data_IF_168834772051
#
_entry.id   IF_168834772051
#
_cell.length_a   1.000
_cell.length_b   1.000
_cell.length_c   1.000
_cell.angle_alpha   90.00
_cell.angle_beta   90.00
_cell.angle_gamma   90.00
#
_symmetry.space_group_name_H-M   'P 1'
#
loop_
_entity.id
_entity.type
_entity.pdbx_description
1 polymer ?
#
# COMPACT_ATOMS: atom_id res chain seq x y z
N UNK A 1 10.37 -10.45 -23.55
CA UNK A 1 11.58 -10.71 -23.81
C UNK A 1 12.38 -10.18 -22.63
N UNK A 2 13.16 -11.18 -22.53
CA UNK A 2 14.10 -11.12 -21.26
C UNK A 2 14.61 -9.17 -21.07
N UNK A 3 14.10 -8.96 -19.96
CA UNK A 3 14.46 -7.72 -19.61
C UNK A 3 15.98 -7.56 -19.56
N UNK A 4 16.79 -6.89 -20.16
CA UNK A 4 18.20 -7.07 -19.96
C UNK A 4 18.94 -6.30 -18.74
N UNK A 5 20.16 -6.75 -18.14
CA UNK A 5 20.14 -6.28 -17.15
C UNK A 5 21.33 -4.79 -16.99
N UNK A 6 21.47 -4.39 -16.28
CA UNK A 6 21.76 -2.67 -15.89
C UNK A 6 23.19 -2.81 -16.59
N UNK A 7 23.62 -3.96 -16.43
CA UNK A 7 25.69 -4.31 -17.01
C UNK A 7 25.09 -4.16 -18.53
N UNK A 8 24.18 -5.22 -18.88
CA UNK A 8 24.31 -4.81 -20.64
C UNK A 8 23.78 -3.88 -21.09
N UNK A 9 22.73 -3.08 -20.19
CA UNK A 9 22.89 -1.84 -21.35
C UNK A 9 23.99 -1.01 -21.04
N UNK A 10 24.68 -0.82 -19.97
CA UNK A 10 25.77 0.27 -19.58
C UNK A 10 26.67 -0.32 -20.92
N UNK A 11 26.94 -1.92 -20.86
CA UNK A 11 28.03 -2.30 -21.61
C UNK A 11 27.53 -1.87 -23.15
N UNK A 12 26.39 -1.65 -23.71
CA UNK A 12 26.09 -1.63 -25.16
C UNK A 12 26.51 -0.06 -25.23
N UNK A 13 26.38 0.64 -24.19
CA UNK A 13 26.41 2.26 -24.15
C UNK A 13 28.30 2.52 -24.42
N UNK A 14 28.88 1.65 -23.70
CA UNK A 14 30.39 2.03 -23.99
C UNK A 14 30.89 1.42 -25.10
N UNK A 15 30.22 0.38 -25.38
CA UNK A 15 30.73 -0.33 -26.89
C UNK A 15 30.49 0.72 -27.38
N UNK A 16 29.43 1.42 -28.06
CA UNK A 16 29.32 2.33 -29.07
C UNK A 16 29.64 3.53 -29.23
N UNK A 17 30.13 4.01 -27.66
CA UNK A 17 31.17 4.97 -27.22
C UNK A 17 32.19 5.14 -27.35
N UNK A 18 32.84 3.62 -27.22
CA UNK A 18 34.22 3.33 -27.80
C UNK A 18 34.67 3.18 -29.26
N UNK A 19 33.53 2.70 -29.97
CA UNK A 19 33.76 2.97 -31.31
C UNK A 19 33.61 4.57 -32.13
N UNK A 20 32.46 4.88 -31.27
CA UNK A 20 32.39 6.35 -31.66
C UNK A 20 34.01 7.21 -31.29
N UNK A 21 34.78 7.29 -30.14
CA UNK A 21 35.64 7.83 -30.33
C UNK A 21 36.94 7.39 -30.57
N UNK A 22 36.82 6.33 -31.02
CA UNK A 22 38.45 5.39 -31.80
C UNK A 22 38.11 6.17 -33.10
N UNK A 23 36.37 6.53 -33.62
CA UNK A 23 36.38 7.15 -35.07
C UNK A 23 36.58 8.92 -35.33
N UNK A 24 36.53 9.22 -33.85
CA UNK A 24 36.39 10.71 -34.07
C UNK A 24 38.03 10.95 -34.18
N UNK A 25 38.90 10.17 -33.44
CA UNK A 25 40.12 10.18 -33.04
C UNK A 25 40.75 9.56 -34.39
N UNK A 26 40.18 8.90 -35.43
CA UNK A 26 41.13 8.48 -36.75
C UNK A 26 40.30 10.13 -37.54
N UNK A 27 39.69 10.36 -37.48
CA UNK A 27 39.04 11.66 -38.23
C UNK A 27 39.98 12.93 -37.91
N UNK A 28 40.15 12.87 -36.90
CA UNK A 28 41.28 14.22 -36.07
C UNK A 28 42.10 14.29 -36.44
N UNK A 29 43.20 12.98 -36.03
CA UNK A 29 44.52 12.86 -36.58
C UNK A 29 44.37 12.84 -38.23
N UNK A 30 43.90 12.34 -38.86
CA UNK A 30 43.62 12.80 -40.36
C UNK A 30 43.96 14.11 -40.60
N UNK A 31 42.70 15.05 -40.15
CA UNK A 31 42.74 16.05 -40.44
C UNK A 31 44.14 17.51 -39.59
N UNK A 32 44.46 16.70 -38.70
CA UNK A 32 45.70 17.04 -38.03
C UNK A 32 47.20 16.68 -38.35
N UNK A 33 47.40 15.86 -39.65
CA UNK A 33 47.83 15.55 -39.86
C UNK A 33 49.10 16.56 -40.90
N UNK A 34 50.37 16.50 -40.83
CA UNK A 34 50.90 17.76 -41.69
C UNK A 34 52.31 16.68 -42.22
N UNK A 35 51.66 15.32 -42.88
CA UNK A 35 52.66 14.78 -43.04
C UNK A 35 53.37 13.69 -42.13
N UNK A 36 54.45 13.10 -42.24
CA UNK A 36 55.45 12.31 -41.89
C UNK A 36 55.82 12.53 -40.52
N UNK A 37 55.68 14.00 -39.95
CA UNK A 37 56.08 14.61 -38.83
C UNK A 37 55.76 14.49 -37.62
N UNK A 38 55.80 13.84 -36.69
CA UNK A 38 55.43 13.53 -35.62
C UNK A 38 55.56 15.06 -34.49
N UNK A 39 54.43 15.50 -34.31
CA UNK A 39 54.03 16.37 -33.20
C UNK A 39 53.51 15.90 -32.04
N UNK A 40 54.36 16.29 -30.64
CA UNK A 40 53.70 15.49 -29.50
C UNK A 40 52.59 16.60 -29.07
N UNK A 41 52.75 17.71 -29.44
CA UNK A 41 51.75 18.78 -28.72
C UNK A 41 50.27 18.53 -29.56
N UNK A 42 50.16 18.82 -31.16
CA UNK A 42 49.23 18.51 -31.26
C UNK A 42 48.15 17.40 -31.41
N UNK A 43 49.18 16.18 -30.90
CA UNK A 43 48.75 14.70 -30.73
C UNK A 43 47.89 14.56 -28.85
N UNK A 44 48.86 14.93 -27.61
CA UNK A 44 48.31 15.21 -26.87
C UNK A 44 47.03 16.43 -26.96
N UNK A 45 46.75 17.28 -27.77
CA UNK A 45 46.03 17.80 -27.90
C UNK A 45 44.51 16.72 -28.05
N UNK A 46 45.19 16.71 -28.83
CA UNK A 46 43.64 15.56 -30.01
C UNK A 46 43.46 14.21 -28.85
N UNK A 47 44.25 13.87 -28.19
CA UNK A 47 44.01 13.16 -27.28
C UNK A 47 42.83 13.41 -25.92
N UNK A 48 43.73 14.77 -25.66
CA UNK A 48 42.41 15.31 -24.76
C UNK A 48 40.97 15.60 -25.06
N UNK A 49 40.89 16.35 -26.29
CA UNK A 49 39.67 16.80 -26.53
C UNK A 49 39.07 15.76 -27.02
N UNK A 50 39.48 14.31 -27.70
CA UNK A 50 38.57 13.19 -27.78
C UNK A 50 38.01 12.69 -26.68
N UNK A 51 39.07 12.84 -25.54
CA UNK A 51 38.67 12.62 -24.01
C UNK A 51 37.59 13.21 -23.67
N UNK A 52 37.65 14.67 -23.63
CA UNK A 52 36.71 15.35 -23.33
C UNK A 52 35.54 15.72 -24.02
N UNK A 53 35.45 15.21 -25.33
CA UNK A 53 34.34 14.95 -26.04
C UNK A 53 33.27 13.97 -25.62
N UNK A 54 34.42 12.54 -25.83
CA UNK A 54 33.73 11.28 -25.27
C UNK A 54 33.02 11.42 -24.08
N UNK A 55 33.94 12.11 -23.06
CA UNK A 55 33.24 11.93 -21.27
C UNK A 55 31.81 12.57 -21.23
N UNK A 56 31.64 14.01 -22.17
CA UNK A 56 30.50 14.89 -21.96
C UNK A 56 29.70 14.56 -22.95
N UNK A 57 29.47 13.18 -23.97
CA UNK A 57 28.51 12.80 -24.42
C UNK A 57 27.88 11.48 -22.96
N UNK A 58 29.30 10.59 -22.83
CA UNK A 58 29.12 9.58 -21.90
C UNK A 58 28.21 9.64 -20.79
N UNK A 59 28.89 10.93 -19.83
CA UNK A 59 28.09 11.43 -18.43
C UNK A 59 26.77 10.81 -18.79
N UNK A 60 25.93 12.29 -19.67
CA UNK A 60 24.64 12.42 -20.01
C UNK A 60 24.07 10.84 -20.14
N UNK A 61 24.74 10.52 -21.17
CA UNK A 61 24.03 8.84 -21.45
C UNK A 61 24.09 7.56 -20.33
N UNK A 62 25.45 7.88 -19.60
CA UNK A 62 25.08 6.93 -18.37
C UNK A 62 24.46 7.49 -16.99
N UNK A 63 24.53 9.07 -17.22
CA UNK A 63 23.04 9.10 -15.92
C UNK A 63 21.80 8.97 -16.31
N UNK A 64 21.40 8.87 -18.08
CA UNK A 64 20.53 8.40 -18.28
C UNK A 64 19.83 7.42 -18.28
N UNK A 65 20.78 6.31 -18.19
CA UNK A 65 20.53 4.76 -18.34
C UNK A 65 20.43 4.67 -16.73
N UNK A 66 21.32 5.30 -16.16
CA UNK A 66 21.15 4.99 -14.59
C UNK A 66 19.75 5.33 -13.90
N UNK A 67 19.90 6.51 -14.51
CA UNK A 67 17.81 7.02 -13.65
C UNK A 67 17.20 6.11 -14.32
N UNK A 68 17.05 5.74 -15.31
CA UNK A 68 15.77 4.98 -15.69
C UNK A 68 15.53 3.74 -14.93
N UNK A 69 16.81 3.31 -15.17
CA UNK A 69 17.02 1.50 -13.82
C UNK A 69 16.79 2.01 -12.32
N UNK A 70 17.03 2.75 -11.87
CA UNK A 70 16.58 3.35 -10.48
C UNK A 70 14.97 3.94 -10.17
N UNK A 71 14.65 4.40 -11.44
CA UNK A 71 13.40 4.67 -11.47
C UNK A 71 12.50 3.36 -11.14
N UNK A 72 12.48 2.24 -12.61
CA UNK A 72 12.13 0.93 -12.42
C UNK A 72 11.83 0.38 -11.27
N UNK A 73 13.39 0.33 -10.33
CA UNK A 73 13.40 0.08 -8.95
C UNK A 73 12.73 0.54 -7.90
N UNK A 74 12.94 1.99 -8.23
CA UNK A 74 11.87 2.83 -7.13
C UNK A 74 10.27 2.81 -7.25
N UNK A 75 9.46 2.11 -8.41
CA UNK A 75 8.43 2.04 -8.45
C UNK A 75 8.69 0.26 -7.99
N UNK A 76 8.75 -0.38 -8.24
CA UNK A 76 8.40 -1.74 -7.64
C UNK A 76 8.33 -1.41 -6.12
N UNK A 77 9.85 -0.88 -5.98
CA UNK A 77 9.55 -0.83 -4.21
C UNK A 77 8.50 0.07 -3.69
N UNK A 78 8.58 1.01 -4.17
CA UNK A 78 6.92 1.83 -3.81
C UNK A 78 6.01 1.27 -3.81
N UNK A 79 5.16 0.04 -4.91
CA UNK A 79 4.65 -1.29 -4.77
C UNK A 79 4.11 -1.63 -3.92
N UNK A 80 5.41 -2.29 -3.44
CA UNK A 80 5.39 -3.28 -2.63
C UNK A 80 5.32 -2.20 -1.20
N UNK A 81 5.95 -2.01 -0.49
CA UNK A 81 5.81 -0.86 0.31
C UNK A 81 4.11 -0.47 0.57
N UNK A 82 3.39 -0.09 -0.81
CA UNK A 82 2.01 0.34 -0.34
C UNK A 82 1.26 -1.41 -0.37
N UNK A 83 1.52 -2.10 -0.83
CA UNK A 83 1.09 -3.60 -0.71
C UNK A 83 1.13 -3.86 0.38
N UNK A 84 2.70 -3.50 1.83
CA UNK A 84 2.33 -3.80 3.06
C UNK A 84 1.64 -3.35 3.98
N UNK A 85 1.41 -1.76 3.17
CA UNK A 85 0.52 -0.72 3.96
C UNK A 85 -0.77 -1.19 3.85
N UNK A 86 -1.19 -1.39 2.46
CA UNK A 86 -2.44 -2.08 2.50
C UNK A 86 -2.43 -3.31 3.74
N UNK A 87 -1.83 -4.20 3.38
CA UNK A 87 -2.00 -5.47 4.65
C UNK A 87 -2.16 -5.08 5.73
N UNK A 88 -1.13 -4.19 6.05
CA UNK A 88 -1.09 -4.05 7.57
C UNK A 88 -2.74 -3.19 8.02
N UNK A 89 -3.30 -2.48 7.15
CA UNK A 89 -4.01 -1.41 7.75
C UNK A 89 -5.34 -2.59 7.62
N UNK A 90 -5.52 -3.62 6.47
CA UNK A 90 -6.72 -4.24 6.75
C UNK A 90 -6.42 -5.21 8.18
N UNK A 91 -5.34 -5.44 8.06
CA UNK A 91 -5.12 -6.39 9.72
C UNK A 91 -5.94 -5.59 10.65
N UNK A 92 -5.39 -4.09 11.14
CA UNK A 92 -5.77 -3.00 12.16
C UNK A 92 -7.46 -2.76 11.86
N UNK A 93 -8.23 -3.24 10.56
CA UNK A 93 -9.55 -3.10 10.08
C UNK A 93 -9.90 -4.33 11.17
N UNK A 94 -9.75 -5.52 10.65
CA UNK A 94 -9.91 -6.69 11.63
C UNK A 94 -10.21 -6.77 12.72
N UNK A 95 -8.76 -6.46 13.20
CA UNK A 95 -8.45 -6.84 14.88
C UNK A 95 -9.75 -5.41 15.49
N UNK A 96 -10.02 -3.93 14.85
CA UNK A 96 -10.81 -3.12 15.49
C UNK A 96 -12.29 -3.64 15.42
N UNK A 97 -12.30 -4.68 14.71
CA UNK A 97 -13.79 -5.26 14.40
C UNK A 97 -14.25 -6.17 15.58
N UNK A 98 -13.09 -7.27 15.82
CA UNK A 98 -13.19 -8.04 17.33
C UNK A 98 -13.19 -7.37 18.47
N UNK A 99 -12.09 -6.15 18.43
CA UNK A 99 -12.41 -5.52 19.73
C UNK A 99 -13.25 -4.85 20.11
N UNK A 100 -14.01 -4.31 18.91
CA UNK A 100 -15.10 -3.71 19.03
C UNK A 100 -16.35 -4.63 19.56
N UNK A 101 -16.48 -5.42 19.05
CA UNK A 101 -17.61 -6.81 19.31
C UNK A 101 -17.44 -7.14 20.71
N UNK A 102 -15.69 -7.58 21.10
CA UNK A 102 -15.45 -8.07 22.51
C UNK A 102 -16.17 -6.38 23.55
N UNK A 103 -15.69 -5.73 23.12
CA UNK A 103 -16.30 -4.28 24.11
C UNK A 103 -17.48 -4.63 24.48
N UNK A 104 -18.39 -4.48 23.29
CA UNK A 104 -19.98 -4.39 23.74
C UNK A 104 -20.30 -5.79 24.32
N UNK A 105 -19.86 -6.95 24.15
CA UNK A 105 -20.17 -8.04 25.05
C UNK A 105 -20.06 -7.76 26.15
N UNK A 106 -18.69 -7.40 26.74
CA UNK A 106 -18.27 -7.47 27.85
C UNK A 106 -18.61 -5.58 29.17
N UNK A 107 -19.18 -4.90 28.43
CA UNK A 107 -19.22 -3.72 28.77
C UNK A 107 -20.22 -3.79 29.78
N UNK A 108 -19.96 -3.33 31.29
CA UNK A 108 -20.72 -3.42 32.13
C UNK A 108 -21.00 -1.70 32.24
N UNK A 109 -22.47 -1.24 32.27
CA UNK A 109 -23.10 -0.02 31.91
C UNK A 109 -23.27 -0.10 33.78
N UNK A 110 -22.49 1.21 34.03
CA UNK A 110 -23.17 1.63 35.91
C UNK A 110 -23.77 3.02 35.11
N UNK A 111 -24.77 3.22 35.82
CA UNK A 111 -25.72 4.56 35.32
C UNK A 111 -24.91 6.39 35.13
N UNK A 112 -23.98 6.28 35.45
CA UNK A 112 -22.96 7.29 35.51
C UNK A 112 -21.76 7.58 33.97
N UNK A 113 -21.93 6.31 33.61
CA UNK A 113 -20.52 6.65 32.56
C UNK A 113 -20.99 6.53 31.21
N UNK A 114 -20.91 8.29 30.37
CA UNK A 114 -21.47 8.56 29.26
C UNK A 114 -20.34 8.55 27.95
N UNK A 115 -18.90 7.63 28.57
CA UNK A 115 -18.07 8.67 28.09
C UNK A 115 -17.04 7.10 27.11
N UNK A 116 -17.99 5.93 26.67
CA UNK A 116 -17.34 4.66 26.62
C UNK A 116 -17.81 4.73 24.97
N UNK A 117 -19.28 5.46 24.14
CA UNK A 117 -19.68 4.86 23.77
C UNK A 117 -19.09 5.33 22.19
N UNK A 118 -18.43 5.94 21.84
CA UNK A 118 -17.50 6.73 20.28
C UNK A 118 -16.11 6.10 20.27
N UNK A 119 -15.49 5.73 21.28
CA UNK A 119 -14.10 4.87 20.96
C UNK A 119 -13.77 4.57 20.03
N UNK A 120 -14.60 2.98 19.85
CA UNK A 120 -14.18 1.97 19.26
C UNK A 120 -15.01 2.17 17.61
N UNK A 121 -15.88 2.77 17.62
CA UNK A 121 -16.67 2.88 16.31
C UNK A 121 -15.61 4.20 15.61
N UNK A 122 -14.91 5.32 15.99
CA UNK A 122 -14.41 6.44 15.67
C UNK A 122 -13.13 5.54 15.19
N UNK A 123 -12.45 4.57 16.03
CA UNK A 123 -11.01 3.93 15.27
C UNK A 123 -11.35 2.95 14.21
N UNK A 124 -12.50 1.85 14.08
CA UNK A 124 -12.65 1.79 12.96
C UNK A 124 -12.50 2.44 11.77
N UNK A 125 -13.63 3.64 12.42
CA UNK A 125 -13.71 4.52 10.49
C UNK A 125 -12.49 4.70 10.46
N UNK A 126 -11.85 5.98 11.66
CA UNK A 126 -10.50 5.94 10.90
C UNK A 126 -9.35 5.10 10.43
N UNK A 127 -9.43 3.68 10.62
CA UNK A 127 -8.90 2.91 9.63
C UNK A 127 -9.41 2.38 8.38
N UNK A 128 -10.78 2.12 8.61
CA UNK A 128 -11.07 2.27 7.03
C UNK A 128 -11.02 3.81 6.53
N UNK A 129 -10.88 4.86 6.69
CA UNK A 129 -10.52 5.93 5.99
C UNK A 129 -8.90 5.91 5.57
N UNK A 130 -7.85 5.70 6.20
CA UNK A 130 -6.80 5.27 6.11
C UNK A 130 -6.89 4.26 4.84
N UNK A 131 -7.54 3.19 4.90
CA UNK A 131 -7.32 2.01 3.93
C UNK A 131 -8.07 2.42 2.80
N UNK A 132 -8.91 3.63 2.71
CA UNK A 132 -9.95 3.82 1.54
C UNK A 132 -8.81 5.20 0.48
N UNK A 133 -7.95 5.38 1.52
CA UNK A 133 -7.02 6.45 1.33
C UNK A 133 -5.75 5.61 -0.26
N UNK A 134 -5.39 4.55 0.82
CA UNK A 134 -4.58 3.96 0.40
C UNK A 134 -4.63 2.77 -1.55
N UNK A 135 -6.32 2.62 -1.21
CA UNK A 135 -7.00 2.35 -2.70
C UNK A 135 -6.41 3.30 -3.40
N UNK A 136 -6.97 4.04 -3.26
CA UNK A 136 -6.58 5.77 -4.28
C UNK A 136 -5.40 5.97 -5.01
N UNK A 137 -3.98 5.31 -4.06
CA UNK A 137 -2.72 5.73 -4.43
C UNK A 137 -2.83 4.35 -4.86
N UNK A 138 -3.21 3.17 -4.99
CA UNK A 138 -2.79 2.57 -5.86
C UNK A 138 -3.55 2.41 -7.75
N UNK A 139 -4.26 2.90 -7.39
CA UNK A 139 -5.29 4.19 -8.84
C UNK A 139 -4.89 4.76 -9.59
N UNK A 140 -3.75 5.59 -8.45
CA UNK A 140 -3.21 6.91 -9.43
C UNK A 140 -1.73 6.39 -9.73
N UNK A 141 -1.20 5.57 -9.32
CA UNK A 141 0.03 4.93 -10.06
C UNK A 141 -0.20 4.51 -11.05
N UNK A 142 -1.25 3.79 -11.36
CA UNK A 142 -1.87 3.28 -12.84
C UNK A 142 -1.14 1.59 -12.95
N UNK A 143 -0.92 1.27 -11.96
CA UNK A 143 -0.87 -0.33 -11.88
C UNK A 143 -1.65 -1.33 -12.17
N UNK A 144 -1.48 -1.97 -12.88
CA UNK A 144 -2.49 -3.02 -13.26
C UNK A 144 -2.91 -4.10 -12.54
N UNK A 145 -3.38 -3.80 -11.70
CA UNK A 145 -3.84 -4.70 -10.27
C UNK A 145 -5.26 -4.56 -10.11
N UNK A 146 -5.83 -4.65 -11.04
CA UNK A 146 -7.28 -4.68 -11.10
C UNK A 146 -7.79 -6.02 -10.01
N UNK A 147 -7.40 -6.98 -10.35
CA UNK A 147 -7.20 -8.22 -9.50
C UNK A 147 -7.66 -8.04 -7.74
N UNK A 148 -6.61 -6.87 -7.45
CA UNK A 148 -6.25 -7.36 -6.20
C UNK A 148 -6.84 -5.69 -5.49
N UNK A 149 -7.05 -4.92 -6.71
CA UNK A 149 -8.19 -3.75 -6.28
C UNK A 149 -9.89 -4.44 -5.57
N UNK A 150 -9.59 -5.23 -6.56
CA UNK A 150 -11.39 -5.72 -6.30
C UNK A 150 -11.53 -6.58 -5.08
N UNK A 151 -10.47 -7.52 -4.44
CA UNK A 151 -10.09 -7.74 -3.54
C UNK A 151 -10.65 -6.34 -1.98
N UNK A 152 -9.52 -5.86 -2.65
CA UNK A 152 -9.67 -4.58 -1.52
C UNK A 152 -10.42 -3.61 -1.47
N UNK A 153 -11.97 -3.25 -2.38
CA UNK A 153 -13.32 -3.17 -2.51
C UNK A 153 -13.97 -3.69 -1.72
N UNK A 154 -14.19 -5.16 -1.85
CA UNK A 154 -14.77 -6.07 -1.26
C UNK A 154 -14.78 -5.94 0.04
N UNK A 155 -13.41 -5.81 0.81
CA UNK A 155 -13.10 -6.37 2.08
C UNK A 155 -13.61 -4.98 2.56
N UNK A 156 -13.29 -3.53 2.31
CA UNK A 156 -14.05 -2.24 2.71
C UNK A 156 -15.38 -2.47 3.08
N UNK A 157 -16.26 -2.93 1.45
CA UNK A 157 -17.73 -2.97 1.74
C UNK A 157 -17.82 -3.67 3.23
N UNK A 158 -16.89 -5.04 3.07
CA UNK A 158 -17.86 -5.68 3.97
C UNK A 158 -17.27 -5.53 5.84
N UNK A 159 -16.35 -4.82 5.20
CA UNK A 159 -15.89 -4.04 7.05
C UNK A 159 -16.75 -3.19 7.19
N UNK A 160 -16.79 -2.28 6.55
CA UNK A 160 -17.42 -0.93 7.04
C UNK A 160 -19.16 -1.54 6.97
N UNK A 161 -19.74 -2.21 6.83
CA UNK A 161 -20.71 -2.77 6.83
C UNK A 161 -20.92 -3.59 8.06
N UNK A 162 -19.81 -4.47 8.62
CA UNK A 162 -19.75 -4.83 10.23
C UNK A 162 -19.19 -3.85 11.23
N UNK A 163 -18.57 -2.37 10.90
CA UNK A 163 -18.34 -1.75 11.70
C UNK A 163 -19.84 -0.89 12.14
N UNK A 164 -20.89 -0.67 10.87
CA UNK A 164 -22.46 -0.50 11.20
C UNK A 164 -22.92 -1.19 12.17
N UNK A 165 -22.95 -2.50 11.75
CA UNK A 165 -23.71 -3.47 12.04
C UNK A 165 -23.06 -3.37 14.07
N UNK A 166 -21.66 -3.41 14.58
CA UNK A 166 -21.26 -3.13 15.88
C UNK A 166 -21.96 -2.41 16.29
N UNK A 167 -22.14 -0.52 15.85
CA UNK A 167 -22.58 0.50 16.12
C UNK A 167 -23.96 0.33 16.41
N UNK A 168 -24.96 -0.19 15.56
CA UNK A 168 -26.41 -1.09 16.28
C UNK A 168 -26.20 -2.09 17.19
N UNK A 169 -25.51 -2.73 17.48
CA UNK A 169 -25.63 -3.66 18.31
C UNK A 169 -25.18 -2.84 19.82
N UNK A 170 -24.36 -2.04 19.61
CA UNK A 170 -24.07 -1.01 20.78
C UNK A 170 -24.83 -0.11 21.25
N UNK A 171 -25.61 0.58 20.37
CA UNK A 171 -26.24 1.14 20.72
C UNK A 171 -28.01 0.42 21.54
N UNK A 172 -28.36 -0.71 20.62
CA UNK A 172 -29.16 -1.79 21.38
C UNK A 172 -28.59 -2.19 22.96
N UNK A 173 -27.31 -3.03 23.10
CA UNK A 173 -26.93 -3.19 23.94
C UNK A 173 -26.92 -2.57 25.16
N UNK A 174 -26.58 -1.14 24.67
CA UNK A 174 -26.67 0.15 26.04
C UNK A 174 -28.33 0.35 26.49
N UNK A 175 -29.33 0.13 25.56
CA UNK A 175 -30.55 0.14 26.28
C UNK A 175 -31.14 -1.26 27.01
N UNK A 176 -30.56 -2.10 26.56
CA UNK A 176 -31.09 -2.97 27.17
C UNK A 176 -30.29 -3.21 28.69
N UNK A 177 -28.98 -2.85 28.88
CA UNK A 177 -28.11 -2.46 29.99
C UNK A 177 -28.50 -1.84 30.77
N UNK A 178 -29.10 -0.51 30.58
CA UNK A 178 -29.78 0.26 31.47
C UNK A 178 -30.92 -0.18 31.87
N UNK A 179 -32.25 -1.03 31.35
CA UNK A 179 -32.86 -1.69 31.90
C UNK A 179 -32.53 -2.65 32.64
N UNK A 180 -31.91 -3.21 32.37
CA UNK A 180 -31.02 -4.16 33.61
C UNK A 180 -30.73 -3.38 34.94
N UNK A 181 -30.06 -2.81 34.31
CA UNK A 181 -29.66 -1.50 36.08
C UNK A 181 -30.73 -1.26 36.64
N UNK A 182 -31.93 -0.61 36.04
CA UNK A 182 -32.98 -0.19 36.47
C UNK A 182 -33.62 -1.05 37.25
N UNK A 183 -33.45 -2.42 37.27
CA UNK A 183 -34.47 -3.76 37.95
C UNK A 183 -33.72 -4.03 39.00
N UNK A 184 -32.35 -4.10 38.97
CA UNK A 184 -31.74 -4.26 40.29
C UNK A 184 -31.89 -3.73 41.59
N UNK A 185 -33.27 -2.36 41.46
CA UNK A 185 -33.32 -1.93 42.71
C UNK A 185 -34.93 -2.05 42.63
N UNK A 186 -35.35 -2.90 41.73
CA UNK A 186 -37.29 -3.47 41.78
C UNK A 186 -37.70 -4.78 42.24
N UNK A 187 -38.90 -4.53 42.40
CA UNK A 187 -39.20 -5.91 42.81
C UNK A 187 -39.65 -6.59 41.60
N UNK A 188 -39.93 -8.08 41.68
CA UNK A 188 -40.11 -9.32 40.19
C UNK A 188 -41.22 -8.28 39.40
N UNK A 189 -42.09 -8.17 39.91
CA UNK A 189 -43.15 -7.43 39.27
C UNK A 189 -43.53 -6.16 38.84
N UNK A 190 -42.44 -5.73 39.56
CA UNK A 190 -42.21 -4.26 38.14
C UNK A 190 -41.11 -3.85 37.91
N UNK A 191 -40.27 -4.81 37.55
CA UNK A 191 -39.04 -4.67 36.14
C UNK A 191 -39.73 -4.92 34.60
N UNK A 192 -38.81 -3.81 34.37
CA UNK A 192 -39.07 -3.69 32.84
C UNK A 192 -38.12 -4.33 32.05
N UNK A 193 -38.82 -4.91 31.02
CA UNK A 193 -37.60 -5.76 30.29
C UNK A 193 -37.92 -5.01 28.71
N UNK A 194 -36.57 -4.99 28.41
CA UNK A 194 -36.50 -4.30 26.88
C UNK A 194 -36.47 -5.53 25.68
N UNK A 195 -37.29 -6.03 25.49
CA UNK A 195 -37.61 -7.47 24.93
C UNK A 195 -37.09 -6.95 23.31
N UNK A 196 -37.97 -6.21 23.07
CA UNK A 196 -38.04 -5.64 21.25
C UNK A 196 -36.34 -4.70 21.23
N UNK A 197 -35.28 -4.64 21.74
CA UNK A 197 -34.18 -3.87 21.70
C UNK A 197 -33.14 -5.41 22.14
N UNK A 198 -33.47 -6.25 23.15
CA UNK A 198 -32.58 -7.96 23.63
C UNK A 198 -32.85 -8.75 22.22
N UNK A 199 -34.27 -8.63 21.79
CA UNK A 199 -34.08 -9.67 20.59
C UNK A 199 -33.56 -9.19 19.02
N UNK A 200 -33.65 -7.82 19.00
CA UNK A 200 -32.55 -7.26 17.62
C UNK A 200 -31.37 -6.94 18.23
N UNK A 201 -30.70 -6.94 19.25
CA UNK A 201 -29.55 -6.97 19.36
C UNK A 201 -29.13 -8.61 19.27
N UNK A 202 -30.04 -9.32 19.47
CA UNK A 202 -29.20 -11.31 19.70
C UNK A 202 -29.54 -11.00 18.01
N UNK A 203 -30.55 -10.92 16.93
CA UNK A 203 -30.24 -10.69 15.55
C UNK A 203 -29.59 -9.96 15.02
N UNK A 204 -28.94 -8.98 15.40
CA UNK A 204 -27.80 -8.31 14.66
C UNK A 204 -26.19 -8.75 15.02
N UNK A 205 -26.34 -9.96 16.25
CA UNK A 205 -25.02 -10.02 16.82
C UNK A 205 -24.90 -11.75 16.21
N UNK A 206 -26.30 -11.97 15.31
CA UNK A 206 -25.91 -13.31 14.75
C UNK A 206 -25.27 -12.98 13.48
N UNK A 207 -25.98 -12.12 13.08
CA UNK A 207 -25.59 -11.78 11.48
C UNK A 207 -24.13 -10.99 11.85
N UNK A 208 -23.73 -10.71 12.77
CA UNK A 208 -22.38 -9.95 13.10
C UNK A 208 -21.36 -11.28 12.41
N UNK A 209 -21.47 -12.90 13.53
CA UNK A 209 -20.84 -13.95 13.39
C UNK A 209 -21.18 -14.89 11.91
N UNK A 210 -22.18 -14.52 11.36
CA UNK A 210 -22.32 -15.25 9.94
C UNK A 210 -21.42 -14.18 9.10
N UNK A 211 -21.38 -12.74 8.87
CA UNK A 211 -20.59 -12.07 8.28
C UNK A 211 -18.90 -11.58 8.32
N UNK A 212 -18.50 -11.82 9.75
CA UNK A 212 -17.12 -11.68 9.91
C UNK A 212 -16.26 -12.56 9.00
N UNK A 213 -16.79 -13.95 8.64
CA UNK A 213 -15.51 -14.99 7.98
C UNK A 213 -15.38 -14.17 6.75
N UNK A 214 -16.39 -12.82 6.50
CA UNK A 214 -16.07 -12.48 5.16
C UNK A 214 -15.02 -11.64 4.98
N UNK A 215 -14.64 -11.04 6.12
CA UNK A 215 -13.57 -9.90 5.96
C UNK A 215 -12.16 -10.44 6.78
N UNK A 216 -12.38 -11.92 7.05
CA UNK A 216 -11.38 -12.40 7.18
C UNK A 216 -10.38 -13.39 5.91
N UNK A 217 -11.69 -13.67 5.52
CA UNK A 217 -11.35 -14.06 4.03
C UNK A 217 -10.39 -13.44 2.80
N UNK A 218 -11.71 -12.14 3.09
CA UNK A 218 -11.11 -10.59 2.11
C UNK A 218 -9.31 -10.17 2.62
N UNK A 219 -8.82 -10.58 3.72
CA UNK A 219 -8.11 -10.09 4.73
C UNK A 219 -6.63 -11.21 3.75
N UNK A 220 -7.00 -12.38 3.95
CA UNK A 220 -6.53 -13.66 3.59
C UNK A 220 -5.95 -13.66 1.83
N UNK A 221 -6.90 -13.15 1.16
CA UNK A 221 -7.06 -12.79 0.12
C UNK A 221 -6.14 -11.73 -0.40
N UNK A 222 -6.15 -10.70 0.48
CA UNK A 222 -5.11 -9.50 0.35
C UNK A 222 -3.74 -9.84 0.51
N UNK A 223 -3.46 -10.82 1.78
CA UNK A 223 -2.10 -10.98 1.72
C UNK A 223 -1.53 -12.04 0.86
N UNK A 224 -2.28 -12.77 0.08
CA UNK A 224 -1.87 -13.96 -1.06
C UNK A 224 -1.96 -13.11 -1.91
N UNK A 225 -2.92 -12.67 -2.69
CA UNK A 225 -2.53 -11.83 -3.70
C UNK A 225 -1.66 -10.73 -3.87
N UNK A 226 -1.10 -10.49 -2.76
CA UNK A 226 -0.56 -9.59 -2.11
C UNK A 226 1.29 -9.90 -2.71
N UNK A 227 1.47 -11.35 -2.10
CA UNK A 227 2.44 -12.10 -1.92
C UNK A 227 2.49 -12.51 -3.21
N UNK A 228 1.86 -13.10 -4.73
CA UNK A 228 1.55 -13.04 -5.94
C UNK A 228 2.14 -12.41 -6.82
N UNK A 229 1.82 -10.72 -6.44
CA UNK A 229 2.12 -9.67 -6.68
C UNK A 229 4.11 -9.46 -6.56
N UNK A 230 4.35 -9.64 -5.17
CA UNK A 230 5.75 -9.52 -4.95
C UNK A 230 6.59 -10.47 -6.19
N UNK A 231 6.43 -12.13 -5.73
CA UNK A 231 7.01 -12.82 -6.53
C UNK A 231 6.77 -13.05 -8.12
N UNK A 232 6.17 -12.20 -8.66
CA UNK A 232 5.85 -11.88 -10.67
C UNK A 232 6.41 -11.08 -10.64
N UNK A 233 6.98 -9.90 -9.75
CA UNK A 233 7.84 -8.85 -10.47
C UNK A 233 8.97 -9.39 -10.17
#
# INVERSE_FOLDING_TARGET
MKKKTLKEKINRVCWWAAGLTILYFIVGAFLKSDGPKFDPNKTYELIRDTLTLTAAFLAPVAAFVLFSDWREEHKVKSLFELLDSVKNKAREIEESLIDYAEAIEHRKIEVNEDVGRLTYYEITTKHLIQFSLLYREIEEENMDLSAYMKIMEKFYKDSKYLSRLLNIMENKSIVVKQYESLNRSRSSDEQIHPILEKDDYNKKFQEYLMRMPSVENGLNQLIKEGKIIKTSN
#
